data_IF_552796902179
#
_entry.id   IF_552796902179
#
_cell.length_a   1.000
_cell.length_b   1.000
_cell.length_c   1.000
_cell.angle_alpha   90.00
_cell.angle_beta   90.00
_cell.angle_gamma   90.00
#
_symmetry.space_group_name_H-M   'P 1'
#
loop_
_entity.id
_entity.type
_entity.pdbx_description
1 polymer ?
#
# COMPACT_ATOMS: atom_id res chain seq x y z
N UNK A 1 -3.05 -22.61 -0.03
CA UNK A 1 -1.42 -21.61 0.52
C UNK A 1 -0.30 -22.18 0.68
N UNK A 2 1.24 -21.66 0.19
CA UNK A 2 2.48 -22.39 0.72
C UNK A 2 2.72 -21.82 1.92
N UNK A 3 3.30 -22.96 2.28
CA UNK A 3 3.85 -23.04 4.12
C UNK A 3 4.75 -21.75 4.24
N UNK A 4 5.50 -21.11 3.23
CA UNK A 4 6.58 -19.99 3.60
C UNK A 4 5.97 -18.67 3.54
N UNK A 5 4.10 -18.77 2.79
CA UNK A 5 3.35 -17.61 2.95
C UNK A 5 3.00 -17.52 4.29
N UNK A 6 2.38 -18.41 4.82
CA UNK A 6 1.43 -18.78 6.50
C UNK A 6 2.88 -18.69 7.41
N UNK A 7 3.53 -18.81 7.35
CA UNK A 7 5.21 -18.61 8.02
C UNK A 7 5.50 -17.32 8.52
N UNK A 8 5.13 -16.41 6.83
CA UNK A 8 5.67 -15.12 6.78
C UNK A 8 4.77 -14.33 7.46
N UNK A 9 3.50 -14.31 7.09
CA UNK A 9 2.02 -13.82 7.56
C UNK A 9 2.16 -14.13 9.35
N UNK A 10 2.49 -15.51 9.77
CA UNK A 10 2.07 -15.17 11.43
C UNK A 10 3.08 -14.74 11.48
N UNK A 11 4.69 -14.22 11.26
CA UNK A 11 5.64 -13.71 11.86
C UNK A 11 5.21 -11.95 12.10
N UNK A 12 4.79 -12.04 11.19
CA UNK A 12 5.26 -10.21 11.07
C UNK A 12 3.36 -9.70 11.12
N UNK A 13 2.42 -10.39 10.84
CA UNK A 13 1.29 -10.22 11.39
C UNK A 13 1.14 -9.25 12.50
N UNK A 14 1.49 -9.78 14.05
CA UNK A 14 1.07 -9.07 14.70
C UNK A 14 1.43 -7.56 14.74
N UNK A 15 2.77 -7.26 14.82
CA UNK A 15 3.11 -5.90 14.40
C UNK A 15 2.25 -5.10 13.64
N UNK A 16 1.84 -5.77 12.11
CA UNK A 16 1.18 -5.13 11.62
C UNK A 16 0.05 -4.96 12.05
N UNK A 17 -0.28 -5.55 12.76
CA UNK A 17 -2.10 -5.37 13.45
C UNK A 17 -1.60 -3.94 14.30
N UNK A 18 -0.61 -4.08 15.44
CA UNK A 18 -0.21 -2.80 15.95
C UNK A 18 -0.31 -1.65 15.13
N UNK A 19 0.32 -1.77 14.04
CA UNK A 19 0.65 -0.75 13.06
C UNK A 19 -0.53 0.00 12.49
N UNK A 20 -1.65 -0.77 12.24
CA UNK A 20 -2.88 -0.45 12.05
C UNK A 20 -4.33 -0.16 13.07
N UNK A 21 -3.59 -0.41 13.52
CA UNK A 21 -4.27 -0.18 15.36
C UNK A 21 -5.44 -1.09 14.75
N UNK A 22 -5.38 -2.16 14.75
CA UNK A 22 -6.58 -2.91 14.20
C UNK A 22 -7.26 -3.41 15.70
N UNK A 23 -8.75 -3.18 15.80
CA UNK A 23 -9.60 -3.47 16.73
C UNK A 23 -10.22 -4.97 16.30
N UNK A 24 -10.15 -5.38 15.42
CA UNK A 24 -10.92 -6.48 14.99
C UNK A 24 -9.90 -7.81 14.47
N UNK A 25 -9.82 -9.14 15.01
CA UNK A 25 -8.99 -10.05 14.53
C UNK A 25 -9.42 -10.35 12.61
N UNK A 26 -8.56 -10.66 12.25
CA UNK A 26 -8.11 -11.20 11.02
C UNK A 26 -9.28 -12.27 11.21
N UNK A 27 -10.06 -12.36 9.32
CA UNK A 27 -10.96 -13.11 9.02
C UNK A 27 -10.39 -13.63 7.60
N UNK A 28 -10.31 -14.98 6.94
CA UNK A 28 -10.35 -15.59 5.86
C UNK A 28 -11.49 -15.21 5.04
N UNK A 29 -11.65 -14.01 4.00
CA UNK A 29 -13.18 -14.04 3.05
C UNK A 29 -12.68 -14.60 1.28
N UNK A 30 -13.46 -15.20 0.96
CA UNK A 30 -13.15 -15.82 -0.06
C UNK A 30 -13.04 -14.91 -1.49
N UNK A 31 -12.71 -15.47 -2.20
CA UNK A 31 -12.53 -14.63 -3.33
C UNK A 31 -12.85 -14.92 -4.07
N UNK A 32 -14.17 -14.30 -4.66
CA UNK A 32 -15.15 -14.43 -6.10
C UNK A 32 -15.21 -13.13 -6.67
N UNK A 33 -14.68 -12.95 -7.49
CA UNK A 33 -14.66 -11.61 -8.26
C UNK A 33 -15.86 -11.77 -9.43
N UNK A 34 -16.46 -10.78 -9.34
CA UNK A 34 -17.73 -10.06 -10.41
C UNK A 34 -16.82 -10.19 -11.76
N UNK A 35 -17.29 -10.57 -12.77
CA UNK A 35 -17.29 -10.62 -14.07
C UNK A 35 -16.46 -9.47 -14.89
N UNK A 36 -17.13 -8.16 -13.92
CA UNK A 36 -16.96 -6.79 -14.30
C UNK A 36 -16.05 -6.17 -13.32
N UNK A 37 -15.33 -6.80 -12.43
CA UNK A 37 -14.62 -6.30 -11.60
C UNK A 37 -13.40 -5.57 -11.94
N UNK A 38 -12.99 -4.59 -11.39
CA UNK A 38 -11.76 -4.29 -12.31
C UNK A 38 -10.46 -4.56 -11.05
N UNK A 39 -9.61 -4.93 -11.59
CA UNK A 39 -7.96 -4.94 -10.60
C UNK A 39 -8.13 -3.54 -9.80
N UNK A 40 -7.78 -3.86 -8.36
CA UNK A 40 -6.86 -2.88 -7.45
C UNK A 40 -8.05 -1.64 -7.38
N UNK A 41 -9.52 -1.99 -7.89
CA UNK A 41 -10.61 -0.98 -7.83
C UNK A 41 -11.95 -1.18 -6.90
N UNK A 42 -11.46 -2.09 -5.36
CA UNK A 42 -12.18 -2.82 -4.85
C UNK A 42 -13.15 -1.60 -4.08
N UNK A 43 -13.39 -0.65 -3.81
CA UNK A 43 -14.11 0.63 -3.33
C UNK A 43 -15.15 0.28 -4.46
N UNK A 44 -15.11 0.82 -5.72
CA UNK A 44 -15.84 1.17 -6.77
C UNK A 44 -16.75 -0.03 -7.04
N UNK A 45 -16.00 -1.88 -7.41
CA UNK A 45 -16.52 -2.77 -7.40
C UNK A 45 -17.20 -3.48 -6.18
N UNK A 46 -17.09 -2.61 -5.32
CA UNK A 46 -18.47 -3.17 -3.92
C UNK A 46 -19.38 -2.20 -3.93
N UNK A 47 -19.21 -1.02 -4.90
CA UNK A 47 -20.07 0.28 -4.86
C UNK A 47 -21.27 -0.49 -5.81
N UNK A 48 -20.81 -0.64 -7.08
CA UNK A 48 -21.62 -1.35 -8.15
C UNK A 48 -22.44 -2.82 -7.70
N UNK A 49 -21.73 -3.64 -7.06
CA UNK A 49 -22.13 -5.12 -6.55
C UNK A 49 -23.69 -4.50 -5.40
N UNK A 50 -23.56 -3.54 -4.88
CA UNK A 50 -24.30 -3.18 -3.70
C UNK A 50 -25.28 -2.39 -4.66
N UNK A 51 -25.33 -1.59 -5.34
CA UNK A 51 -26.05 -0.84 -6.27
C UNK A 51 -26.94 -2.32 -7.53
N UNK A 52 -26.40 -3.51 -7.71
CA UNK A 52 -26.96 -4.29 -8.39
C UNK A 52 -27.71 -5.14 -7.64
N UNK A 53 -26.97 -5.98 -6.95
CA UNK A 53 -27.52 -6.86 -5.78
C UNK A 53 -27.53 -6.64 -4.39
N UNK A 54 -27.84 -5.73 -3.87
CA UNK A 54 -28.15 -5.11 -2.41
C UNK A 54 -26.53 -5.45 -1.45
N UNK A 55 -26.91 -5.38 -0.16
CA UNK A 55 -26.17 -5.38 0.59
C UNK A 55 -25.60 -4.38 1.12
N UNK A 56 -24.12 -4.70 1.63
CA UNK A 56 -22.93 -3.36 2.14
C UNK A 56 -21.73 -3.55 1.95
N UNK A 57 -20.94 -2.37 1.86
CA UNK A 57 -19.93 -2.34 1.69
C UNK A 57 -19.15 -2.24 3.49
N UNK A 58 -18.17 -3.36 3.50
CA UNK A 58 -17.48 -3.57 4.34
C UNK A 58 -15.89 -3.21 3.81
N UNK A 59 -15.27 -2.61 5.06
CA UNK A 59 -14.06 -1.39 4.82
C UNK A 59 -13.33 -2.07 5.97
N UNK A 60 -11.77 -1.61 5.60
CA UNK A 60 -10.91 -2.89 6.09
C UNK A 60 -9.58 -2.85 5.41
N UNK A 61 -8.83 -3.72 5.92
CA UNK A 61 -7.70 -3.72 5.28
C UNK A 61 -7.07 -5.51 4.52
N UNK A 62 -6.67 -5.47 3.50
CA UNK A 62 -6.22 -6.35 2.57
C UNK A 62 -4.66 -6.91 3.23
N UNK A 63 -4.31 -7.76 3.97
CA UNK A 63 -2.83 -8.29 4.60
C UNK A 63 -2.64 -9.51 3.42
N UNK A 64 -1.47 -8.72 2.83
CA UNK A 64 -0.46 -9.77 2.44
C UNK A 64 0.94 -9.36 2.32
N UNK A 65 1.90 -10.84 2.37
CA UNK A 65 2.89 -10.67 2.05
C UNK A 65 3.53 -9.86 0.67
N UNK A 66 4.34 -9.23 0.51
CA UNK A 66 5.34 -9.15 -0.23
C UNK A 66 6.81 -10.20 -0.51
N UNK A 67 7.54 -9.56 -1.71
CA UNK A 67 8.68 -10.18 -1.32
C UNK A 67 9.44 -9.68 -0.02
N UNK A 68 9.70 -8.75 -0.17
CA UNK A 68 10.38 -8.01 0.95
C UNK A 68 9.59 -7.26 2.10
N UNK A 69 8.58 -7.25 2.08
CA UNK A 69 7.47 -6.49 3.31
C UNK A 69 6.31 -7.48 3.14
N UNK A 70 5.82 -7.40 4.15
CA UNK A 70 4.23 -7.68 4.53
C UNK A 70 3.56 -6.25 4.18
N UNK A 71 2.12 -6.35 3.86
CA UNK A 71 1.72 -4.58 3.37
C UNK A 71 0.15 -4.99 3.74
N UNK A 72 -0.51 -4.13 4.51
CA UNK A 72 -1.73 -3.96 4.69
C UNK A 72 -2.02 -2.97 3.96
N UNK A 73 -3.02 -3.67 2.70
CA UNK A 73 -3.79 -2.34 1.60
C UNK A 73 -5.15 -2.08 2.31
N UNK A 74 -5.71 -0.57 2.35
CA UNK A 74 -6.76 -0.52 2.33
C UNK A 74 -8.10 -1.00 1.44
N UNK A 75 -8.92 -1.89 1.55
CA UNK A 75 -9.75 -2.63 0.94
C UNK A 75 -11.38 -2.55 1.43
N UNK A 76 -12.00 -2.36 0.32
CA UNK A 76 -13.76 -2.89 0.59
C UNK A 76 -14.31 -4.26 0.40
N UNK A 77 -14.51 -4.92 0.58
CA UNK A 77 -15.30 -6.69 0.15
C UNK A 77 -16.83 -6.35 0.51
N UNK A 78 -17.78 -7.05 -0.57
CA UNK A 78 -18.91 -6.77 -0.16
C UNK A 78 -19.68 -7.64 0.95
N UNK A 79 -20.50 -7.16 2.09
CA UNK A 79 -21.72 -7.97 2.68
C UNK A 79 -22.74 -8.14 2.50
N UNK A 80 -23.14 -9.31 1.74
CA UNK A 80 -24.33 -9.73 1.18
C UNK A 80 -25.53 -9.82 2.56
N UNK A 81 -26.68 -9.45 1.60
CA UNK A 81 -28.09 -9.33 2.66
C UNK A 81 -28.38 -10.42 3.80
N UNK A 82 -27.50 -11.81 3.30
CA UNK A 82 -27.92 -12.89 4.16
C UNK A 82 -26.52 -12.67 5.54
N UNK A 83 -25.41 -11.83 5.34
CA UNK A 83 -24.77 -11.78 6.67
C UNK A 83 -23.46 -12.32 6.01
N UNK A 84 -23.28 -12.69 5.14
CA UNK A 84 -21.84 -13.19 4.46
C UNK A 84 -20.83 -12.17 4.45
N UNK A 85 -19.58 -12.37 3.76
CA UNK A 85 -18.81 -11.78 3.16
C UNK A 85 -17.78 -12.38 1.92
N UNK A 86 -18.06 -11.63 1.34
CA UNK A 86 -17.16 -11.98 -0.30
C UNK A 86 -15.98 -10.90 -0.64
N UNK A 87 -15.03 -11.42 -1.17
CA UNK A 87 -14.15 -10.18 -1.61
C UNK A 87 -14.14 -10.29 -3.51
N UNK A 88 -14.63 -9.41 -4.00
CA UNK A 88 -15.29 -9.64 -5.43
C UNK A 88 -14.37 -8.30 -6.10
N UNK A 89 -13.02 -8.35 -5.51
CA UNK A 89 -12.02 -7.97 -6.27
C UNK A 89 -11.24 -8.81 -7.19
N UNK A 90 -10.88 -8.94 -8.20
CA UNK A 90 -9.93 -9.30 -8.96
C UNK A 90 -8.22 -9.68 -8.17
N UNK A 91 -7.83 -10.38 -8.41
CA UNK A 91 -6.55 -10.54 -7.92
C UNK A 91 -5.34 -10.47 -9.08
N UNK A 92 -4.22 -9.96 -8.83
CA UNK A 92 -3.10 -9.99 -9.86
C UNK A 92 -2.49 -11.22 -10.08
N UNK A 93 -2.25 -12.06 -8.46
CA UNK A 93 -2.08 -13.29 -8.29
C UNK A 93 -2.90 -14.38 -7.84
N UNK A 94 -3.50 -15.37 -8.56
CA UNK A 94 -4.70 -16.34 -7.68
C UNK A 94 -4.51 -16.61 -6.83
N UNK A 95 -5.30 -15.93 -5.82
CA UNK A 95 -5.36 -16.42 -4.56
C UNK A 95 -6.65 -16.77 -4.26
N UNK A 96 -7.04 -17.49 -3.46
CA UNK A 96 -8.47 -17.93 -2.95
C UNK A 96 -9.28 -17.26 -2.52
N UNK A 97 -8.29 -16.74 -1.17
CA UNK A 97 -8.99 -16.14 0.28
C UNK A 97 -7.94 -14.71 0.40
N UNK A 98 -8.27 -13.31 0.62
CA UNK A 98 -8.14 -12.23 1.47
C UNK A 98 -8.28 -12.74 2.56
N UNK A 99 -7.17 -12.55 3.36
CA UNK A 99 -6.78 -11.98 4.97
C UNK A 99 -7.21 -10.68 5.34
N UNK A 100 -8.63 -10.44 5.31
CA UNK A 100 -9.26 -9.34 5.66
C UNK A 100 -8.81 -8.84 7.25
N UNK A 101 -8.71 -8.02 8.05
CA UNK A 101 -8.66 -7.05 8.95
C UNK A 101 -10.09 -5.85 8.48
N UNK A 102 -11.37 -5.83 9.70
CA UNK A 102 -12.20 -4.70 9.26
C UNK A 102 -11.58 -4.05 10.09
N UNK A 103 -12.35 -2.70 9.98
CA UNK A 103 -11.86 -1.14 10.32
C UNK A 103 -13.45 -0.59 10.21
N UNK A 104 -13.96 0.01 11.12
CA UNK A 104 -15.15 0.40 11.17
C UNK A 104 -14.69 1.71 11.30
N UNK A 105 -13.68 2.35 12.35
CA UNK A 105 -13.61 4.06 12.07
C UNK A 105 -13.42 4.21 10.37
N UNK A 106 -12.90 3.73 9.39
CA UNK A 106 -13.04 4.10 8.04
C UNK A 106 -14.22 3.73 7.14
N UNK A 107 -14.37 4.76 6.50
CA UNK A 107 -15.83 4.78 5.32
C UNK A 107 -15.37 5.90 3.81
N UNK A 108 -14.97 4.92 3.25
CA UNK A 108 -14.19 5.58 1.86
C UNK A 108 -15.73 6.53 1.32
N UNK A 109 -14.77 7.44 1.44
CA UNK A 109 -15.96 8.54 0.32
C UNK A 109 -15.22 9.35 -0.99
N UNK A 110 -13.72 8.12 -1.24
CA UNK A 110 -13.04 8.83 -2.44
C UNK A 110 -11.64 9.19 -1.42
N UNK A 111 -11.23 8.88 -0.38
CA UNK A 111 -10.06 9.82 0.41
C UNK A 111 -9.09 8.37 -0.21
N UNK A 112 -7.63 9.14 -0.74
CA UNK A 112 -6.28 8.45 -1.04
C UNK A 112 -5.34 7.85 0.29
N UNK A 113 -5.81 6.84 0.38
CA UNK A 113 -5.17 6.16 1.73
C UNK A 113 -3.90 5.34 1.65
N UNK A 114 -2.83 5.68 2.14
CA UNK A 114 -1.41 4.57 1.87
C UNK A 114 -2.03 3.19 2.42
N UNK A 115 -1.37 2.58 1.57
CA UNK A 115 -1.17 0.92 2.35
C UNK A 115 -0.29 1.05 3.54
N UNK A 116 -0.16 -0.02 4.83
CA UNK A 116 0.74 0.60 5.56
C UNK A 116 1.51 -1.06 5.24
N UNK A 117 3.10 -1.16 5.32
CA UNK A 117 3.95 -1.72 5.57
C UNK A 117 5.26 -2.39 6.18
N UNK A 118 5.36 -3.27 6.35
CA UNK A 118 6.25 -3.64 7.76
C UNK A 118 7.69 -4.47 6.75
N UNK A 119 9.02 -3.97 7.31
CA UNK A 119 10.14 -4.65 6.22
C UNK A 119 9.86 -6.07 7.30
N UNK A 120 10.04 -7.54 6.12
CA UNK A 120 10.03 -8.63 6.81
C UNK A 120 11.89 -8.94 6.84
N UNK A 121 12.36 -8.40 6.38
CA UNK A 121 14.09 -8.98 6.39
C UNK A 121 14.97 -7.89 6.80
N UNK A 122 16.22 -8.24 7.40
CA UNK A 122 17.36 -7.22 7.98
C UNK A 122 17.34 -5.97 6.97
N UNK A 123 16.90 -5.87 5.83
CA UNK A 123 17.91 -5.31 4.82
C UNK A 123 17.24 -3.61 5.21
N UNK A 124 17.75 -2.60 5.52
CA UNK A 124 17.54 -1.39 5.85
C UNK A 124 17.43 -0.72 5.08
N UNK A 125 17.85 -1.12 3.76
CA UNK A 125 17.58 -0.29 1.94
C UNK A 125 15.58 -1.11 2.19
N UNK A 126 15.50 -1.72 2.53
CA UNK A 126 13.63 -1.78 2.25
C UNK A 126 12.73 -0.74 3.02
N UNK A 127 13.39 -0.49 4.69
CA UNK A 127 12.79 1.06 5.60
C UNK A 127 12.81 1.49 4.19
N UNK A 128 14.08 1.93 3.94
CA UNK A 128 14.12 3.62 3.13
C UNK A 128 13.05 3.51 2.04
N UNK A 129 12.76 2.13 1.24
CA UNK A 129 11.84 2.14 0.05
C UNK A 129 10.17 2.30 0.63
N UNK A 130 10.21 1.55 1.87
CA UNK A 130 8.74 1.77 2.32
C UNK A 130 8.79 3.47 2.83
N UNK A 131 9.87 3.67 3.03
CA UNK A 131 9.82 5.70 3.62
C UNK A 131 9.36 6.15 2.45
N UNK A 132 10.06 6.10 1.42
CA UNK A 132 9.49 7.01 -0.34
C UNK A 132 7.83 6.19 -1.09
N UNK A 133 7.86 5.17 -0.03
CA UNK A 133 6.56 5.15 -0.36
C UNK A 133 5.49 6.13 0.40
N UNK A 134 5.56 6.01 1.36
CA UNK A 134 5.06 6.84 2.42
C UNK A 134 5.06 8.23 1.67
N UNK A 135 6.30 8.63 1.46
CA UNK A 135 6.25 10.24 0.81
C UNK A 135 5.34 10.55 -0.28
N UNK A 136 5.82 9.18 -1.38
CA UNK A 136 4.94 9.62 -2.43
C UNK A 136 3.39 9.36 -2.01
N UNK A 137 2.87 8.80 -1.08
CA UNK A 137 1.71 8.60 -0.72
C UNK A 137 1.56 10.54 0.39
N UNK A 138 1.94 10.48 0.98
CA UNK A 138 1.75 12.25 1.13
C UNK A 138 1.52 13.41 0.42
N UNK A 139 2.43 12.65 -1.18
CA UNK A 139 2.12 14.16 -2.15
C UNK A 139 0.48 13.47 -2.31
N UNK A 140 -0.07 12.29 -2.65
CA UNK A 140 -1.05 12.19 -3.16
C UNK A 140 -2.23 12.44 -2.10
N UNK A 141 -1.46 12.65 -0.83
CA UNK A 141 -2.50 12.98 -0.04
C UNK A 141 -3.13 14.62 -0.05
N UNK A 142 -2.45 15.38 -0.63
CA UNK A 142 -2.78 17.15 -1.10
C UNK A 142 -3.42 16.84 -2.81
N UNK A 143 -3.76 15.76 -3.27
CA UNK A 143 -4.61 15.10 -4.84
C UNK A 143 -6.08 15.17 -3.56
N UNK A 144 -6.44 15.24 -5.15
CA UNK A 144 -8.21 15.38 -4.77
C UNK A 144 -8.67 14.22 -6.33
N UNK A 145 -9.29 13.15 -5.46
CA UNK A 145 -10.09 12.15 -6.69
C UNK A 145 -11.26 12.61 -7.05
N UNK A 146 -11.06 12.36 -8.45
CA UNK A 146 -12.41 13.24 -9.00
C UNK A 146 -12.80 11.94 -9.81
N UNK A 147 -12.15 11.21 -10.60
CA UNK A 147 -13.01 9.74 -10.78
C UNK A 147 -12.31 8.76 -10.34
N UNK A 148 -13.02 7.57 -10.41
CA UNK A 148 -11.97 6.40 -10.04
C UNK A 148 -10.03 5.88 -10.85
N UNK A 149 -9.49 6.82 -11.32
CA UNK A 149 -8.62 6.57 -12.23
C UNK A 149 -8.01 7.97 -12.37
N UNK A 150 -8.84 8.80 -11.63
CA UNK A 150 -8.25 10.46 -12.46
C UNK A 150 -8.14 11.65 -10.47
N UNK A 151 -6.88 11.86 -10.49
CA UNK A 151 -6.86 12.76 -9.05
C UNK A 151 -6.21 13.82 -9.79
N UNK A 152 -7.26 14.95 -9.50
CA UNK A 152 -6.73 16.25 -9.76
C UNK A 152 -5.61 16.65 -8.74
N UNK A 153 -4.69 17.03 -9.36
CA UNK A 153 -3.33 18.00 -7.95
C UNK A 153 -2.45 19.09 -9.11
N UNK A 154 -1.82 19.75 -8.49
CA UNK A 154 -1.13 20.65 -8.76
C UNK A 154 -0.22 20.48 -9.20
N UNK A 155 0.29 21.04 -10.59
CA UNK A 155 1.41 20.61 -11.37
C UNK A 155 3.00 20.33 -11.00
N UNK A 156 3.49 21.70 -9.85
CA UNK A 156 4.50 21.29 -9.46
C UNK A 156 4.14 19.72 -8.56
N UNK A 157 3.34 19.43 -7.70
CA UNK A 157 3.54 18.52 -7.04
C UNK A 157 3.55 16.94 -7.84
N UNK A 158 2.48 17.14 -8.78
CA UNK A 158 2.69 15.83 -10.29
C UNK A 158 3.94 15.98 -10.32
N UNK A 159 5.14 16.73 -10.98
CA UNK A 159 6.13 16.29 -11.33
C UNK A 159 7.32 15.83 -9.86
N UNK A 160 6.88 16.38 -8.76
CA UNK A 160 7.38 16.23 -7.47
C UNK A 160 6.82 14.13 -7.23
N UNK A 161 6.13 14.22 -7.53
CA UNK A 161 5.29 12.77 -7.41
C UNK A 161 6.17 11.59 -9.01
N UNK A 162 5.72 12.11 -10.04
CA UNK A 162 6.48 11.59 -10.75
C UNK A 162 8.02 10.82 -10.53
N UNK A 163 8.68 12.17 -10.63
CA UNK A 163 10.21 11.91 -9.79
C UNK A 163 10.36 10.68 -8.89
N UNK A 164 9.58 10.67 -7.73
CA UNK A 164 9.50 9.87 -6.95
C UNK A 164 9.32 8.72 -7.05
N UNK A 165 8.00 8.16 -7.78
CA UNK A 165 7.99 7.02 -8.55
C UNK A 165 8.25 6.44 -9.03
N UNK A 166 9.30 7.13 -10.00
CA UNK A 166 10.47 6.63 -11.10
C UNK A 166 11.43 6.21 -10.32
N UNK A 167 12.03 7.07 -9.27
CA UNK A 167 12.98 6.92 -7.89
C UNK A 167 12.51 5.41 -7.44
N UNK A 168 11.40 5.16 -6.73
CA UNK A 168 11.10 3.89 -6.03
C UNK A 168 11.02 2.58 -6.76
N UNK A 169 11.00 2.46 -8.35
CA UNK A 169 10.81 1.51 -9.08
C UNK A 169 12.66 0.88 -8.69
N UNK A 170 13.63 1.94 -8.46
CA UNK A 170 15.12 1.58 -8.90
C UNK A 170 15.26 0.52 -7.03
N UNK A 171 14.10 0.32 -5.86
CA UNK A 171 14.57 -0.36 -4.56
C UNK A 171 14.68 -1.72 -5.33
N UNK A 172 13.50 -2.61 -6.03
CA UNK A 172 13.69 -3.97 -6.47
C UNK A 172 14.40 -4.16 -6.87
N UNK A 173 15.04 -4.05 -8.14
CA UNK A 173 16.08 -4.28 -9.19
C UNK A 173 17.60 -4.20 -8.22
N UNK A 174 17.39 -3.08 -7.22
CA UNK A 174 18.75 -3.64 -6.29
C UNK A 174 18.71 -4.11 -5.42
N UNK A 175 17.52 -4.62 -4.37
CA UNK A 175 17.76 -5.85 -4.02
C UNK A 175 17.49 -6.77 -4.75
N UNK A 176 16.99 -7.12 -5.85
CA UNK A 176 16.95 -8.08 -6.17
C UNK A 176 18.57 -8.45 -6.94
N UNK A 177 19.35 -7.61 -7.26
CA UNK A 177 20.75 -7.93 -6.95
C UNK A 177 21.79 -8.02 -5.97
N UNK A 178 20.43 -8.34 -4.80
CA UNK A 178 21.45 -8.49 -3.37
C UNK A 178 21.94 -7.42 -2.48
N UNK A 179 21.65 -6.34 -3.44
CA UNK A 179 22.12 -4.69 -2.52
C UNK A 179 21.02 -4.51 -1.41
N UNK A 180 22.62 -4.16 -0.43
CA UNK A 180 22.19 -3.94 0.84
C UNK A 180 22.43 -2.76 1.58
N UNK A 181 23.27 -2.05 2.50
CA UNK A 181 23.84 -0.92 3.14
C UNK A 181 25.09 -0.67 2.19
N UNK A 182 25.72 -2.18 2.63
CA UNK A 182 27.43 -1.87 2.33
C UNK A 182 27.36 -1.99 0.99
N UNK A 183 26.63 -2.59 -0.19
CA UNK A 183 27.00 -2.77 -1.29
C UNK A 183 26.99 -1.34 -2.07
N UNK A 184 27.46 -1.09 -3.08
CA UNK A 184 27.51 0.24 -3.74
C UNK A 184 26.47 0.44 -3.94
N UNK A 185 26.18 1.77 -3.75
CA UNK A 185 24.87 2.56 -4.06
C UNK A 185 24.23 2.67 -5.57
N UNK A 186 22.78 2.45 -5.93
CA UNK A 186 22.52 2.32 -7.19
C UNK A 186 22.90 4.28 -8.04
N UNK A 187 23.05 4.46 -7.37
CA UNK A 187 23.27 6.20 -7.56
C UNK A 187 24.12 6.24 -8.46
N UNK A 188 25.72 5.50 -8.56
CA UNK A 188 26.59 5.50 -9.74
C UNK A 188 27.99 6.28 -9.28
N UNK A 189 27.56 6.87 -7.94
CA UNK A 189 28.72 7.80 -7.19
C UNK A 189 29.83 6.52 -6.85
N UNK A 190 30.01 5.10 -6.88
CA UNK A 190 30.61 4.05 -6.64
C UNK A 190 31.35 4.36 -4.49
N UNK A 191 29.85 4.87 -3.86
CA UNK A 191 29.68 4.56 -2.76
C UNK A 191 28.75 3.56 -2.03
N UNK A 192 29.33 3.14 -0.78
CA UNK A 192 28.58 2.57 -0.31
C UNK A 192 27.24 2.74 -0.11
N UNK A 193 26.21 2.11 -0.15
CA UNK A 193 24.62 2.74 0.07
C UNK A 193 24.45 3.72 1.00
N UNK A 194 24.78 2.76 2.20
CA UNK A 194 24.82 3.90 4.00
C UNK A 194 25.67 5.04 3.47
N UNK A 195 27.11 5.33 3.05
CA UNK A 195 27.65 6.68 2.96
C UNK A 195 27.13 7.46 1.32
N UNK A 196 25.83 7.26 1.32
CA UNK A 196 25.17 7.69 -0.11
C UNK A 196 23.61 7.89 0.10
N UNK A 197 22.63 7.20 -0.34
CA UNK A 197 21.15 7.28 -0.05
C UNK A 197 21.08 6.69 1.55
N UNK A 198 21.57 6.07 1.58
CA UNK A 198 21.48 5.75 3.49
C UNK A 198 22.11 6.62 4.25
N UNK A 199 22.20 7.29 3.93
CA UNK A 199 22.60 8.81 4.62
C UNK A 199 21.93 9.89 4.39
N UNK A 200 21.37 10.40 3.03
CA UNK A 200 20.98 11.55 2.35
C UNK A 200 20.07 11.10 1.80
N UNK A 201 18.81 10.37 2.14
CA UNK A 201 17.58 10.18 1.41
C UNK A 201 16.23 10.99 2.02
N UNK A 202 16.71 10.47 3.59
CA UNK A 202 15.60 10.36 4.30
C UNK A 202 15.28 12.14 4.80
N UNK A 203 16.09 12.86 5.17
CA UNK A 203 16.24 14.20 5.70
C UNK A 203 15.95 15.22 4.32
N UNK A 204 16.35 15.18 3.49
CA UNK A 204 15.95 16.14 2.12
C UNK A 204 14.89 15.90 1.74
N UNK A 205 14.16 14.27 1.55
CA UNK A 205 12.96 14.36 1.40
C UNK A 205 12.04 14.51 2.34
N UNK A 206 11.90 14.27 3.68
CA UNK A 206 11.26 15.35 4.61
C UNK A 206 11.40 16.35 4.72
N UNK A 207 12.68 17.49 4.14
CA UNK A 207 12.70 18.59 4.18
C UNK A 207 11.52 19.13 3.12
N UNK A 208 11.94 18.39 2.17
CA UNK A 208 10.90 18.86 0.70
C UNK A 208 9.40 18.43 0.75
N UNK A 209 8.99 17.53 1.56
CA UNK A 209 7.58 17.23 1.63
C UNK A 209 7.55 18.21 3.17
N UNK A 210 7.96 18.81 3.56
CA UNK A 210 7.78 20.01 4.66
C UNK A 210 7.17 21.17 3.86
N UNK A 211 8.17 21.57 3.16
CA UNK A 211 7.98 22.40 2.29
C UNK A 211 6.74 22.63 1.43
N UNK A 212 6.36 21.18 1.02
CA UNK A 212 4.69 21.15 0.23
C UNK A 212 3.94 21.19 1.43
N UNK A 213 3.89 20.55 2.43
CA UNK A 213 2.81 21.14 3.70
C UNK A 213 2.94 22.36 4.06
N UNK A 214 3.87 23.30 3.86
CA UNK A 214 3.43 24.59 4.50
C UNK A 214 3.67 25.18 2.79
N UNK A 215 3.29 25.07 1.51
CA UNK A 215 2.79 25.63 0.44
C UNK A 215 1.24 24.97 0.31
N UNK A 216 0.74 24.32 1.10
CA UNK A 216 -0.74 23.55 0.40
C UNK A 216 -1.45 23.84 2.11
N UNK A 217 -0.99 24.26 2.69
CA UNK A 217 -1.99 24.99 4.07
C UNK A 217 -2.42 26.57 3.67
N UNK A 218 -3.95 26.38 3.73
CA UNK A 218 -4.29 27.76 3.13
C UNK A 218 -3.98 28.95 4.54
#
# INVERSE_FOLDING_TARGET
>A
MNAQYIALVNKFLPDLLIRIKAKYNPMSVNIQPEQDAVINSCFYNVERKVAKDGGSAKYGWSVRPLKYMIEAEKHAIWKAPDGSYLDITPTIVPLQQTLFVIDDDFVYSGQLVDNVRINITENKVVDDWIFVCEAIHTLYGYGRRTAEHEIAMPENLVRMLKGLEDFEKVFEPYLEANGDYKSICFCGRQLPYKDCHGLDLRQPLSEALAKVESMMKP
#
